data_IF_853413847136
#
_entry.id   IF_853413847136
#
_cell.length_a   1.000
_cell.length_b   1.000
_cell.length_c   1.000
_cell.angle_alpha   90.00
_cell.angle_beta   90.00
_cell.angle_gamma   90.00
#
_symmetry.space_group_name_H-M   'P 1'
#
loop_
_entity.id
_entity.type
_entity.pdbx_description
1 polymer ?
#
# COMPACT_ATOMS: atom_id res chain seq x y z
N UNK A 1 6.22 7.76 -32.19
CA UNK A 1 7.04 7.49 -31.27
C UNK A 1 5.84 7.73 -30.06
N UNK A 2 5.78 6.60 -29.88
CA UNK A 2 5.12 6.10 -27.96
C UNK A 2 6.05 6.74 -27.02
N UNK A 3 5.64 7.36 -26.23
CA UNK A 3 6.61 7.59 -25.00
C UNK A 3 6.12 6.69 -23.56
N UNK A 4 6.96 5.76 -23.73
CA UNK A 4 7.79 4.90 -22.35
C UNK A 4 7.79 5.83 -21.20
N UNK A 5 6.35 5.60 -20.45
CA UNK A 5 6.54 6.11 -19.11
C UNK A 5 7.02 5.58 -18.58
N UNK A 6 8.30 6.32 -18.28
CA UNK A 6 9.43 6.26 -17.19
C UNK A 6 8.14 6.35 -15.83
N UNK A 7 8.49 4.89 -15.15
CA UNK A 7 7.62 4.47 -14.00
C UNK A 7 9.19 4.85 -13.08
N UNK A 8 8.77 6.46 -12.43
CA UNK A 8 9.78 6.77 -11.64
C UNK A 8 8.84 5.92 -10.06
N UNK A 9 10.10 4.82 -9.57
CA UNK A 9 9.91 4.55 -8.43
C UNK A 9 10.16 5.60 -7.35
N UNK A 10 8.29 4.57 -6.78
CA UNK A 10 7.77 5.70 -5.43
C UNK A 10 9.21 5.98 -4.12
N UNK A 11 9.61 7.01 -4.43
CA UNK A 11 10.50 7.02 -3.29
C UNK A 11 10.07 6.69 -1.52
N UNK A 12 11.06 5.98 -0.97
CA UNK A 12 10.75 5.01 0.80
C UNK A 12 10.02 6.24 1.57
N UNK A 13 10.22 7.50 1.64
CA UNK A 13 9.65 8.84 2.44
C UNK A 13 8.37 9.08 1.95
N UNK A 14 7.98 8.48 0.84
CA UNK A 14 6.64 8.84 0.48
C UNK A 14 5.62 8.13 0.75
N UNK A 15 6.29 6.49 0.60
CA UNK A 15 5.44 4.98 1.32
C UNK A 15 5.76 5.31 2.75
N UNK A 16 6.63 5.86 3.40
CA UNK A 16 6.23 6.14 4.60
C UNK A 16 5.32 7.02 5.22
N UNK A 17 5.45 8.41 4.74
CA UNK A 17 4.53 9.72 4.72
C UNK A 17 3.14 9.20 4.50
N UNK A 18 2.66 8.13 3.53
CA UNK A 18 1.22 7.60 3.59
C UNK A 18 0.98 6.45 4.24
N UNK A 19 1.99 5.89 4.76
CA UNK A 19 1.62 5.08 6.10
C UNK A 19 1.20 5.48 7.33
N UNK A 20 1.94 6.45 7.78
CA UNK A 20 1.66 7.48 8.97
C UNK A 20 0.07 7.99 8.41
N UNK A 21 -0.25 8.49 7.44
CA UNK A 21 -1.30 9.26 6.67
C UNK A 21 -2.52 7.65 7.30
N UNK A 22 -2.39 6.87 6.73
CA UNK A 22 -3.28 5.74 7.31
C UNK A 22 -3.54 5.32 8.94
N UNK A 23 -2.07 5.76 9.23
CA UNK A 23 -2.25 5.44 11.24
C UNK A 23 -2.94 6.56 11.49
N UNK A 24 -2.70 7.75 11.11
CA UNK A 24 -3.45 8.91 11.81
C UNK A 24 -4.88 9.12 11.53
N UNK A 25 -5.21 8.30 10.46
CA UNK A 25 -6.89 8.49 9.72
C UNK A 25 -7.46 7.34 10.51
N UNK A 26 -6.48 6.26 11.11
CA UNK A 26 -7.13 5.22 11.77
C UNK A 26 -7.91 3.74 10.47
N UNK A 27 -7.25 3.86 9.55
CA UNK A 27 -6.84 3.06 8.87
C UNK A 27 -6.59 1.65 9.54
N UNK A 28 -7.06 0.18 9.07
CA UNK A 28 -7.06 -0.81 9.39
C UNK A 28 -6.54 -2.32 8.53
N UNK A 29 -5.80 -2.26 8.49
CA UNK A 29 -5.48 -3.76 7.29
C UNK A 29 -6.12 -5.19 7.84
N UNK A 30 -6.42 -5.90 6.85
CA UNK A 30 -6.61 -7.47 7.63
C UNK A 30 -5.97 -8.05 6.90
N UNK A 31 -5.54 -9.47 7.12
CA UNK A 31 -5.27 -10.26 6.04
C UNK A 31 -6.39 -11.44 5.81
N UNK A 32 -6.58 -11.60 4.82
CA UNK A 32 -7.63 -12.46 4.38
C UNK A 32 -7.45 -13.87 4.35
N UNK A 33 -7.87 -14.36 5.27
CA UNK A 33 -7.65 -15.99 5.41
C UNK A 33 -6.31 -16.41 5.39
N UNK A 34 -5.38 -15.20 6.66
CA UNK A 34 -4.41 -15.25 7.09
C UNK A 34 -3.30 -15.44 5.90
N UNK A 35 -3.54 -14.86 4.58
CA UNK A 35 -2.75 -15.10 3.39
C UNK A 35 -2.42 -13.67 3.34
N UNK A 36 -0.44 -13.49 3.14
CA UNK A 36 0.16 -12.60 3.07
C UNK A 36 -0.02 -11.86 1.98
N UNK A 37 -0.03 -12.50 0.68
CA UNK A 37 -0.92 -11.51 -0.85
C UNK A 37 -2.08 -10.82 -0.65
N UNK A 38 -3.02 -11.21 0.45
CA UNK A 38 -4.66 -10.52 0.42
C UNK A 38 -4.87 -9.92 1.00
N UNK A 39 -5.25 -8.68 1.29
CA UNK A 39 -5.42 -8.15 2.41
C UNK A 39 -7.03 -7.04 2.12
N UNK A 40 -7.46 -6.76 2.88
CA UNK A 40 -9.06 -5.51 3.10
C UNK A 40 -8.73 -4.61 3.68
N UNK A 41 -8.59 -3.57 3.23
CA UNK A 41 -7.79 -2.22 4.03
C UNK A 41 -9.01 -1.41 3.99
N UNK A 42 -9.57 -0.99 5.42
CA UNK A 42 -10.66 0.12 5.67
C UNK A 42 -10.94 1.30 4.97
N UNK A 43 -12.01 2.05 4.52
CA UNK A 43 -11.95 3.54 4.20
C UNK A 43 -12.18 3.98 5.32
N UNK A 44 -11.38 5.61 5.11
CA UNK A 44 -11.80 6.54 6.13
C UNK A 44 -13.46 6.85 5.92
N UNK A 45 -13.10 7.16 5.08
CA UNK A 45 -14.16 8.51 4.17
C UNK A 45 -15.78 7.48 4.48
N UNK A 46 -15.85 5.65 4.26
CA UNK A 46 -17.05 5.12 4.24
C UNK A 46 -16.94 4.09 5.10
N UNK A 47 -17.53 3.94 6.18
CA UNK A 47 -17.56 3.30 7.20
C UNK A 47 -17.68 2.00 6.85
N UNK A 48 -18.38 1.33 5.86
CA UNK A 48 -18.94 -0.06 5.33
C UNK A 48 -18.56 -0.84 3.66
N UNK A 49 -17.02 0.76 3.76
CA UNK A 49 -16.37 0.17 2.22
C UNK A 49 -14.97 -0.11 3.00
N UNK A 50 -14.47 -0.92 2.40
CA UNK A 50 -12.97 -1.62 2.39
C UNK A 50 -12.16 -1.76 0.49
N UNK A 51 -11.19 -1.34 0.69
CA UNK A 51 -10.68 -1.73 -0.39
C UNK A 51 -9.24 -2.91 -0.57
N UNK A 52 -9.77 -3.57 -1.29
CA UNK A 52 -8.72 -4.51 -1.46
C UNK A 52 -7.17 -4.34 -1.76
N UNK A 53 -6.24 -4.82 -1.06
CA UNK A 53 -4.85 -4.41 -1.45
C UNK A 53 -4.13 -6.42 -1.72
N UNK A 54 -3.43 -6.11 -2.91
CA UNK A 54 -2.75 -7.72 -3.73
C UNK A 54 -1.73 -7.82 -3.63
N UNK A 55 -0.21 -8.32 -3.23
CA UNK A 55 0.91 -8.49 -3.28
C UNK A 55 0.80 -9.56 -3.86
N UNK A 56 1.58 -9.11 -5.29
CA UNK A 56 1.60 -9.86 -6.39
C UNK A 56 3.38 -9.95 -6.80
N UNK A 57 4.23 -10.71 -6.57
CA UNK A 57 5.19 -10.42 -7.06
C UNK A 57 5.63 -8.94 -8.30
N UNK A 58 6.53 -8.35 -7.72
CA UNK A 58 7.21 -7.21 -7.93
C UNK A 58 5.41 -6.32 -7.60
N UNK A 59 4.90 -6.20 -7.86
CA UNK A 59 3.24 -5.50 -7.43
C UNK A 59 2.50 -5.49 -6.59
N UNK A 60 2.27 -4.19 -6.24
CA UNK A 60 1.54 -4.05 -5.25
C UNK A 60 0.35 -3.44 -5.95
N UNK A 61 -0.94 -3.96 -5.80
CA UNK A 61 -2.26 -4.00 -6.58
C UNK A 61 -2.71 -3.02 -5.42
N UNK A 62 -3.75 -2.06 -5.69
CA UNK A 62 -4.86 -1.95 -4.77
C UNK A 62 -6.59 -1.63 -5.81
N UNK A 63 -7.92 -1.79 -4.99
CA UNK A 63 -8.87 -1.24 -5.36
C UNK A 63 -8.97 -0.10 -5.45
N UNK A 64 -8.87 0.82 -4.52
CA UNK A 64 -8.55 2.06 -4.75
C UNK A 64 -8.52 2.93 -5.41
N UNK A 65 -10.15 3.69 -5.76
CA UNK A 65 -9.64 5.08 -7.05
C UNK A 65 -8.95 5.64 -7.33
N UNK A 66 -7.50 6.25 -6.09
CA UNK A 66 -6.46 6.70 -6.27
C UNK A 66 -5.45 5.72 -6.79
N UNK A 67 -5.26 5.16 -7.04
CA UNK A 67 -4.57 3.77 -7.10
C UNK A 67 -4.53 4.41 -9.12
N UNK A 68 -5.27 4.21 -9.97
CA UNK A 68 -5.85 4.59 -11.06
C UNK A 68 -4.80 5.70 -11.62
N UNK A 69 -4.51 6.47 -10.56
CA UNK A 69 -4.08 7.61 -11.21
C UNK A 69 -2.31 8.57 -10.23
N UNK A 70 -2.11 7.25 -9.40
CA UNK A 70 -1.04 7.68 -8.45
C UNK A 70 -0.03 6.08 -7.99
N UNK A 71 1.07 6.11 -8.29
CA UNK A 71 1.55 4.89 -8.36
C UNK A 71 1.59 4.11 -6.95
N UNK A 72 1.36 5.59 -5.98
CA UNK A 72 1.08 5.13 -4.36
C UNK A 72 -0.04 5.96 -4.06
N UNK A 73 -0.40 4.91 -2.55
CA UNK A 73 -1.77 5.25 -1.69
C UNK A 73 -1.71 4.72 -0.45
N UNK A 74 -2.32 5.24 0.33
CA UNK A 74 -2.26 5.24 1.84
C UNK A 74 -2.71 3.44 2.25
N UNK A 75 -3.65 3.14 1.26
CA UNK A 75 -3.96 2.14 1.76
C UNK A 75 -2.95 0.47 1.00
N UNK A 76 -1.76 0.89 0.26
CA UNK A 76 -1.09 0.17 -0.20
C UNK A 76 0.40 0.30 0.60
N UNK A 77 0.35 1.72 1.41
CA UNK A 77 1.34 1.97 1.96
C UNK A 77 1.08 1.42 3.58
N UNK A 78 -0.15 1.52 4.27
CA UNK A 78 -0.20 0.60 5.23
C UNK A 78 0.12 -1.14 5.45
N UNK A 79 -0.21 -1.41 4.27
CA UNK A 79 -0.35 -3.14 3.94
C UNK A 79 1.16 -3.14 3.95
N UNK A 80 2.05 -2.24 3.12
CA UNK A 80 3.96 -2.41 3.29
C UNK A 80 4.09 -2.36 4.66
N UNK A 81 4.07 -1.25 5.31
CA UNK A 81 3.93 -1.30 7.14
C UNK A 81 4.04 -2.36 7.77
N UNK A 82 2.60 -3.41 7.93
CA UNK A 82 2.12 -4.13 7.94
C UNK A 82 2.89 -5.47 7.79
N UNK A 83 3.69 -5.84 6.39
CA UNK A 83 4.72 -6.59 6.13
C UNK A 83 6.27 -6.28 7.13
N UNK A 84 5.87 -5.01 7.48
CA UNK A 84 7.52 -4.72 8.06
C UNK A 84 8.47 -4.15 6.49
N UNK A 85 7.96 -3.81 5.31
CA UNK A 85 8.49 -3.29 4.42
C UNK A 85 8.85 -2.16 4.19
N UNK A 86 8.71 -1.20 4.99
CA UNK A 86 9.08 0.17 5.20
C UNK A 86 10.08 0.54 6.02
N UNK A 87 10.66 -0.60 6.55
CA UNK A 87 11.74 -0.15 7.28
C UNK A 87 13.00 -0.88 6.81
N UNK A 88 14.11 -0.23 7.16
CA UNK A 88 15.51 -0.02 6.25
C UNK A 88 16.10 -1.67 6.61
N UNK A 89 16.20 -2.08 5.66
CA UNK A 89 17.10 -3.95 5.43
C UNK A 89 18.09 -3.74 6.65
N UNK A 90 17.65 -4.44 8.12
CA UNK A 90 18.91 -4.44 8.83
C UNK A 90 19.85 -5.54 8.33
N UNK A 91 20.80 -5.40 8.03
CA UNK A 91 21.99 -7.16 7.75
C UNK A 91 21.61 -7.54 8.75
N UNK A 92 21.65 -9.22 9.09
CA UNK A 92 21.62 -9.67 10.09
C UNK A 92 22.78 -10.22 10.45
N UNK A 93 23.24 -9.46 11.76
CA UNK A 93 24.87 -9.66 11.85
C UNK A 93 25.16 -11.42 12.29
#
# INVERSE_FOLDING_TARGET
MTMTSVWTVTPLSIWRRMADKAGREGLRAYRLNGNPRYWAVSSKSDPTAAYEVTVHDGHLLCSCRGSEFRPYCKHRALVLQELGALEPFRDAA
#
